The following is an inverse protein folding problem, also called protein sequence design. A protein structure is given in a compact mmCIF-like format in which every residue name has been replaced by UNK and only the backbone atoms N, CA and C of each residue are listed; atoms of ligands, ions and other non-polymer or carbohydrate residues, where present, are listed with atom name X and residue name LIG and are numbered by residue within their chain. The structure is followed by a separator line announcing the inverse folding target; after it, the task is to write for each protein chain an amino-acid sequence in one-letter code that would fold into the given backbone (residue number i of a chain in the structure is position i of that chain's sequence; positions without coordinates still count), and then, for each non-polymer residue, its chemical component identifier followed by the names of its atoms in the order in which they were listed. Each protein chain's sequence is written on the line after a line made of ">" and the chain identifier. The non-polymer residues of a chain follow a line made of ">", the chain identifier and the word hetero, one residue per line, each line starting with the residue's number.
data_IF_883942879637
#
_entry.id   IF_883942879637
#
_cell.length_a   1.000
_cell.length_b   1.000
_cell.length_c   1.000
_cell.angle_alpha   90.00
_cell.angle_beta   90.00
_cell.angle_gamma   90.00
#
_symmetry.space_group_name_H-M   'P 1'
#
loop_
_entity.id
_entity.type
_entity.pdbx_description
1 polymer ?
#
# COMPACT_ATOMS: atom_id res chain seq x y z
N UNK A 1 2.02 15.58 2.74
CA UNK A 1 0.85 15.87 2.78
C UNK A 1 0.15 16.02 1.13
N UNK A 2 -1.05 15.79 1.03
CA UNK A 2 -1.33 16.41 -0.49
C UNK A 2 -1.07 17.98 -0.91
N UNK A 3 -0.61 18.52 -1.83
CA UNK A 3 -1.00 17.72 -3.26
C UNK A 3 0.63 16.87 -3.53
N UNK A 4 0.49 16.12 -4.20
CA UNK A 4 1.60 15.74 -4.94
C UNK A 4 1.80 16.23 -6.45
N UNK A 5 0.75 16.80 -6.96
CA UNK A 5 0.43 17.47 -7.91
C UNK A 5 0.59 19.32 -8.07
N UNK A 6 1.04 19.39 -7.07
CA UNK A 6 1.12 20.98 -6.36
C UNK A 6 1.87 21.18 -5.63
N UNK A 7 2.37 22.28 -5.63
CA UNK A 7 4.12 22.92 -4.41
C UNK A 7 3.19 23.46 -3.87
N UNK A 8 1.46 23.46 -3.03
CA UNK A 8 1.12 23.99 -2.16
C UNK A 8 0.39 22.54 -1.50
N UNK A 9 0.04 22.51 -0.07
CA UNK A 9 -0.85 22.03 0.42
C UNK A 9 -2.52 22.93 0.06
N UNK A 10 -3.52 21.43 0.39
CA UNK A 10 -4.51 22.17 0.71
C UNK A 10 -4.94 23.26 2.08
N UNK A 11 -5.70 23.59 1.96
CA UNK A 11 -6.43 24.90 2.60
C UNK A 11 -7.70 24.24 3.52
N UNK A 12 -7.49 24.81 4.74
CA UNK A 12 -8.58 24.71 5.85
C UNK A 12 -8.39 23.95 7.30
N UNK A 13 -9.08 23.82 7.90
CA UNK A 13 -8.71 22.94 8.93
C UNK A 13 -8.28 21.74 9.21
N UNK A 14 -8.51 20.72 8.37
CA UNK A 14 -8.46 19.30 8.17
C UNK A 14 -6.67 19.51 7.96
N UNK A 15 -5.98 20.22 6.50
CA UNK A 15 -4.81 20.43 6.17
C UNK A 15 -4.05 21.19 7.58
N UNK A 16 -4.51 21.88 8.29
CA UNK A 16 -3.76 22.67 9.33
C UNK A 16 -3.40 21.54 10.80
N UNK A 17 -4.74 20.11 10.74
CA UNK A 17 -4.62 19.46 11.70
C UNK A 17 -3.69 18.41 11.00
N UNK A 18 -3.51 17.42 10.10
CA UNK A 18 -2.48 17.14 9.24
C UNK A 18 -1.06 17.95 9.63
N UNK A 19 -1.00 19.00 8.77
CA UNK A 19 0.16 19.34 9.23
C UNK A 19 1.49 19.64 10.46
N UNK A 20 0.64 19.48 11.77
CA UNK A 20 0.44 19.57 13.14
C UNK A 20 0.84 18.07 13.59
N UNK A 21 0.17 17.49 13.26
CA UNK A 21 -0.25 15.94 13.72
C UNK A 21 1.46 15.50 13.02
N UNK A 22 2.16 15.74 11.94
CA UNK A 22 3.14 15.08 11.28
C UNK A 22 4.30 15.68 11.46
N UNK A 23 3.67 17.44 12.24
CA UNK A 23 5.32 17.97 12.98
C UNK A 23 5.52 17.57 14.20
N UNK A 24 4.49 17.25 15.04
CA UNK A 24 4.21 16.52 16.34
C UNK A 24 5.02 15.03 16.00
N UNK A 25 5.04 14.13 15.12
CA UNK A 25 5.54 12.82 14.91
C UNK A 25 7.06 13.28 14.22
N UNK A 26 7.24 13.81 13.36
CA UNK A 26 8.75 14.34 13.66
C UNK A 26 9.53 14.75 14.20
N UNK A 27 8.75 15.59 15.09
CA UNK A 27 9.77 16.12 16.44
C UNK A 27 9.93 14.48 17.83
N UNK A 28 8.94 14.33 17.68
CA UNK A 28 9.37 12.88 18.57
C UNK A 28 10.07 11.62 18.45
N UNK A 29 9.92 11.56 17.01
CA UNK A 29 10.33 10.36 16.56
C UNK A 29 11.29 10.00 15.79
N UNK A 30 11.21 11.17 14.65
CA UNK A 30 12.61 11.64 13.62
C UNK A 30 13.26 12.55 13.98
N UNK A 31 13.67 13.05 15.22
CA UNK A 31 14.21 13.96 15.27
C UNK A 31 14.41 15.21 14.45
N UNK A 32 13.02 15.54 13.51
CA UNK A 32 12.89 16.75 13.14
C UNK A 32 13.44 16.81 11.85
N UNK A 33 14.14 15.61 11.54
CA UNK A 33 14.71 15.02 10.24
C UNK A 33 13.76 15.07 8.92
N UNK A 34 12.34 15.12 8.91
CA UNK A 34 12.04 15.66 7.54
C UNK A 34 10.95 16.24 7.66
N UNK A 35 10.85 16.42 6.48
CA UNK A 35 9.91 17.62 5.92
C UNK A 35 8.96 17.75 5.96
N UNK A 36 8.14 18.53 6.46
CA UNK A 36 6.26 18.26 6.65
C UNK A 36 5.92 19.36 5.32
N UNK A 37 5.26 18.62 4.31
CA UNK A 37 4.31 19.52 3.22
C UNK A 37 3.45 19.11 2.49
N UNK A 38 3.35 19.27 1.32
CA UNK A 38 2.98 18.98 0.09
C UNK A 38 3.88 17.98 -0.60
N UNK A 39 3.54 16.83 -0.93
CA UNK A 39 4.35 16.55 -1.07
C UNK A 39 4.71 16.45 -2.99
N UNK A 40 4.23 17.50 -3.90
CA UNK A 40 5.02 18.55 -5.15
C UNK A 40 6.03 19.14 -4.26
N UNK A 41 6.01 20.21 -3.42
CA UNK A 41 6.29 20.91 -3.10
C UNK A 41 7.77 20.73 -2.16
N UNK A 42 7.40 19.48 -1.07
CA UNK A 42 8.94 18.89 0.04
C UNK A 42 9.53 18.16 -0.73
N UNK A 43 9.09 17.33 -1.66
CA UNK A 43 10.40 16.20 -2.04
C UNK A 43 10.45 17.25 -3.86
N UNK A 44 9.97 17.87 -3.99
CA UNK A 44 10.85 18.81 -4.97
C UNK A 44 10.86 18.37 -6.63
N UNK A 45 9.68 17.90 -6.88
CA UNK A 45 9.09 17.67 -7.77
C UNK A 45 7.19 17.75 -8.06
N UNK A 46 6.95 17.20 -8.91
CA UNK A 46 4.94 17.16 -9.42
C UNK A 46 4.74 16.25 -9.84
N UNK A 47 4.27 15.14 -9.81
CA UNK A 47 3.60 14.08 -9.43
C UNK A 47 1.72 14.01 -9.67
N UNK A 48 2.17 13.84 -11.21
CA UNK A 48 0.04 13.86 -10.91
C UNK A 48 -0.55 12.05 -10.98
N UNK A 49 -1.68 12.02 -10.86
CA UNK A 49 -1.82 11.05 -10.14
C UNK A 49 -1.66 9.74 -9.32
N UNK A 50 -1.28 10.30 -8.61
CA UNK A 50 -0.90 9.73 -7.25
C UNK A 50 -1.92 9.36 -6.21
N UNK A 51 -2.04 7.89 -5.45
CA UNK A 51 -2.91 7.48 -4.85
C UNK A 51 -3.29 8.43 -3.49
N UNK A 52 -2.71 9.35 -2.78
CA UNK A 52 -2.60 10.55 -2.10
C UNK A 52 -3.52 11.40 -2.62
N UNK A 53 -3.17 12.28 -3.58
CA UNK A 53 -3.83 12.92 -4.54
C UNK A 53 -5.37 12.72 -4.24
N UNK A 54 -5.50 11.27 -5.52
CA UNK A 54 -6.77 10.65 -5.39
C UNK A 54 -7.89 10.34 -4.15
N UNK A 55 -6.76 9.89 -3.19
CA UNK A 55 -7.90 9.89 -1.90
C UNK A 55 -8.46 10.95 -1.01
N UNK A 56 -7.90 12.26 -1.34
CA UNK A 56 -7.75 13.42 -1.18
C UNK A 56 -9.04 14.15 -1.94
N UNK A 57 -9.24 13.92 -2.98
CA UNK A 57 -10.43 14.71 -3.74
C UNK A 57 -11.06 13.72 -4.31
N UNK A 58 -11.11 12.45 -4.59
CA UNK A 58 -11.96 12.20 -5.20
C UNK A 58 -12.21 10.88 -4.08
N UNK A 59 -11.83 10.48 -3.55
CA UNK A 59 -11.65 9.57 -2.00
C UNK A 59 -12.40 10.22 -0.82
N UNK A 60 -12.16 11.42 -0.45
CA UNK A 60 -12.78 12.36 0.64
C UNK A 60 -12.31 11.79 1.99
N UNK A 61 -10.85 11.08 1.64
CA UNK A 61 -10.23 10.78 2.48
C UNK A 61 -9.91 11.93 3.80
N UNK A 62 -10.17 11.87 5.30
CA UNK A 62 -10.17 13.16 6.02
C UNK A 62 -9.03 13.86 6.19
N UNK A 63 -7.80 12.75 5.71
CA UNK A 63 -6.37 12.88 6.41
C UNK A 63 -5.50 11.64 5.41
N UNK A 64 -5.11 12.52 4.47
CA UNK A 64 -4.18 11.18 3.54
C UNK A 64 -2.43 11.73 3.75
N UNK A 65 -1.97 10.69 3.17
CA UNK A 65 -0.48 10.93 4.05
C UNK A 65 0.10 9.94 2.79
N UNK A 66 1.50 10.71 2.18
CA UNK A 66 2.56 9.97 1.72
C UNK A 66 3.40 9.70 2.33
N UNK A 67 4.09 9.55 3.23
CA UNK A 67 5.89 9.13 3.87
C UNK A 67 6.88 8.52 3.03
N UNK A 68 7.54 9.54 3.19
CA UNK A 68 8.90 9.26 2.21
C UNK A 68 9.58 8.55 3.68
N UNK A 69 10.48 7.15 3.65
CA UNK A 69 10.75 6.45 4.75
C UNK A 69 12.45 6.73 4.67
N UNK A 70 12.83 7.08 3.77
CA UNK A 70 13.99 6.87 3.88
C UNK A 70 14.74 7.00 2.71
N UNK A 71 15.82 8.25 2.90
CA UNK A 71 16.98 8.59 1.41
C UNK A 71 18.27 8.63 1.87
N UNK A 72 19.19 8.30 1.62
CA UNK A 72 20.79 8.95 1.67
C UNK A 72 21.22 10.39 1.00
N UNK A 73 21.57 11.35 0.97
CA UNK A 73 21.45 12.26 0.36
C UNK A 73 23.06 12.13 0.23
N UNK A 74 24.07 11.28 0.57
CA UNK A 74 25.40 11.01 0.28
C UNK A 74 25.40 10.24 -0.62
N UNK A 75 24.59 9.18 -0.89
CA UNK A 75 24.87 8.31 -2.51
C UNK A 75 24.79 8.87 -3.55
N UNK A 76 25.85 7.85 -4.06
CA UNK A 76 26.21 8.38 -5.70
C UNK A 76 24.40 8.12 -6.31
N UNK A 77 24.17 8.83 -7.30
CA UNK A 77 22.94 9.22 -8.12
C UNK A 77 23.18 7.98 -8.79
N UNK A 78 24.33 7.41 -9.16
CA UNK A 78 24.51 6.15 -9.93
C UNK A 78 24.14 4.79 -8.93
N UNK A 79 24.36 4.70 -7.72
CA UNK A 79 23.76 3.75 -6.64
C UNK A 79 22.72 4.17 -6.02
N UNK A 80 21.27 3.71 -6.82
CA UNK A 80 19.83 3.58 -6.63
C UNK A 80 19.72 2.63 -5.33
N UNK A 81 20.18 1.63 -5.32
CA UNK A 81 19.96 0.88 -3.88
C UNK A 81 20.45 1.72 -2.84
N UNK A 82 21.66 2.19 -2.59
CA UNK A 82 21.81 3.20 -1.37
C UNK A 82 21.26 3.87 -1.21
N UNK A 83 20.91 4.80 -2.45
CA UNK A 83 20.42 5.88 -1.93
C UNK A 83 18.46 5.68 -1.32
N UNK A 84 18.29 4.74 -2.03
CA UNK A 84 16.65 4.57 -2.03
C UNK A 84 16.08 3.39 -0.44
N UNK A 85 17.46 2.57 0.35
CA UNK A 85 17.39 1.36 0.82
C UNK A 85 18.72 1.68 1.88
N UNK A 86 18.18 1.05 3.21
CA UNK A 86 19.71 1.15 3.97
C UNK A 86 20.42 -0.20 3.97
N UNK A 87 21.59 0.07 3.84
CA UNK A 87 22.39 -0.78 3.11
C UNK A 87 23.30 -1.98 4.25
N UNK A 88 23.08 -1.09 5.67
CA UNK A 88 23.44 -2.02 7.11
C UNK A 88 22.37 -2.29 8.08
N UNK A 89 23.04 -2.91 8.55
CA UNK A 89 21.64 -3.61 9.85
C UNK A 89 21.01 -2.70 10.93
N UNK A 90 22.25 -1.75 11.00
CA UNK A 90 22.35 -1.02 12.49
C UNK A 90 20.92 0.07 11.60
N UNK A 91 21.67 0.80 10.36
CA UNK A 91 20.82 1.78 9.74
C UNK A 91 19.18 1.41 9.57
N UNK A 92 19.16 0.16 9.12
CA UNK A 92 18.02 -0.59 8.53
C UNK A 92 16.81 -0.77 10.13
N UNK A 93 17.80 -1.63 10.91
CA UNK A 93 16.64 -1.39 12.55
C UNK A 93 16.61 0.04 13.15
N UNK A 94 17.30 1.07 12.50
CA UNK A 94 16.73 2.39 12.99
C UNK A 94 15.41 2.87 12.54
N UNK A 95 15.63 2.87 10.85
CA UNK A 95 14.83 3.16 10.25
C UNK A 95 13.89 2.35 10.38
N UNK A 96 13.75 1.45 10.97
CA UNK A 96 12.46 0.46 11.01
C UNK A 96 11.72 1.02 12.59
N UNK A 97 12.86 0.74 13.58
CA UNK A 97 12.20 1.17 15.02
C UNK A 97 11.62 2.50 15.10
N UNK A 98 12.34 3.64 14.27
CA UNK A 98 12.01 5.44 14.20
C UNK A 98 9.85 5.47 13.57
N UNK A 99 10.45 4.48 12.34
CA UNK A 99 8.53 4.90 11.82
C UNK A 99 7.59 3.66 12.40
N UNK A 100 8.27 2.81 12.91
CA UNK A 100 7.19 1.57 13.48
C UNK A 100 6.55 2.38 14.59
N UNK A 101 7.31 3.24 15.64
CA UNK A 101 7.25 4.10 16.77
C UNK A 101 6.59 5.23 15.97
N UNK A 102 6.52 5.89 14.80
CA UNK A 102 5.63 7.26 14.44
C UNK A 102 4.15 6.29 13.72
N UNK A 103 4.64 5.28 13.48
CA UNK A 103 2.80 4.57 12.97
C UNK A 103 1.96 4.38 14.30
N UNK A 104 2.82 3.45 15.20
CA UNK A 104 1.70 2.97 16.42
C UNK A 104 1.19 4.68 17.03
N UNK A 105 2.29 5.68 17.31
CA UNK A 105 1.79 6.93 17.58
C UNK A 105 0.62 7.61 16.65
N UNK A 106 0.91 7.40 15.32
CA UNK A 106 -0.40 7.99 14.53
C UNK A 106 -1.64 7.34 14.68
N UNK A 107 -1.85 5.92 14.79
CA UNK A 107 -2.70 5.20 15.01
C UNK A 107 -3.19 5.59 16.42
N UNK A 108 -2.57 5.97 17.41
CA UNK A 108 -2.99 5.68 18.86
C UNK A 108 -3.54 7.63 19.26
N UNK A 109 -3.23 8.64 17.91
CA UNK A 109 -3.78 9.98 18.40
C UNK A 109 -4.93 9.89 17.02
N UNK A 110 -5.14 8.88 16.07
CA UNK A 110 -6.04 9.00 15.34
C UNK A 110 -7.23 7.82 15.93
N UNK A 111 -7.11 7.19 16.63
CA UNK A 111 -7.90 6.80 17.32
C UNK A 111 -8.75 7.53 18.54
N UNK A 112 -7.74 8.48 19.08
CA UNK A 112 -8.47 9.57 20.49
C UNK A 112 -9.11 9.96 19.37
N UNK A 113 -8.82 11.22 18.07
CA UNK A 113 -9.54 12.10 17.37
C UNK A 113 -10.98 11.84 16.44
N UNK A 114 -10.72 10.45 16.42
CA UNK A 114 -12.17 9.42 15.95
C UNK A 114 -13.09 9.77 16.77
N UNK A 115 -13.22 9.80 18.30
CA UNK A 115 -14.26 10.60 18.92
C UNK A 115 -14.29 12.04 18.74
N UNK A 116 -14.11 12.41 18.57
CA UNK A 116 -13.71 13.71 18.80
C UNK A 116 -14.85 14.79 17.38
N UNK A 117 -14.72 13.68 16.21
CA UNK A 117 -15.02 13.97 14.73
C UNK A 117 -16.66 13.61 15.79
N UNK A 118 -17.26 13.34 16.57
CA UNK A 118 -18.39 12.72 16.59
C UNK A 118 -19.24 13.40 17.44
N UNK A 119 -19.45 14.57 17.96
CA UNK A 119 -20.25 15.08 18.74
C UNK A 119 -21.72 14.99 18.25
N UNK A 120 -21.57 15.18 17.13
CA UNK A 120 -23.41 15.47 15.98
C UNK A 120 -23.25 15.09 14.70
N UNK A 121 -22.99 13.68 14.40
CA UNK A 121 -23.03 12.75 12.99
C UNK A 121 -24.55 12.22 12.83
N UNK A 122 -25.62 12.75 14.05
CA UNK A 122 -27.02 12.08 13.73
C UNK A 122 -27.34 12.53 12.75
N UNK A 123 -27.35 12.92 11.27
CA UNK A 123 -27.90 13.84 10.50
C UNK A 123 -26.92 13.76 9.31
N UNK A 124 -26.49 12.91 8.62
CA UNK A 124 -25.84 12.25 7.38
C UNK A 124 -26.24 10.95 7.35
N UNK A 125 -27.17 10.57 6.47
CA UNK A 125 -28.03 8.70 6.66
C UNK A 125 -27.27 8.21 5.45
N UNK A 126 -25.65 8.95 5.14
CA UNK A 126 -24.86 8.23 3.78
C UNK A 126 -23.70 7.46 4.75
N UNK A 127 -23.43 8.02 6.28
CA UNK A 127 -21.97 7.56 6.94
C UNK A 127 -22.35 6.03 7.43
N UNK A 128 -23.78 5.66 7.16
CA UNK A 128 -23.73 4.23 7.87
C UNK A 128 -23.26 2.93 7.35
N UNK A 129 -22.49 2.75 6.65
CA UNK A 129 -21.64 1.62 5.55
C UNK A 129 -20.18 1.80 6.50
N UNK A 130 -19.64 2.37 7.36
CA UNK A 130 -18.06 1.99 7.81
C UNK A 130 -18.29 0.38 8.77
N UNK A 131 -18.29 -0.68 7.78
CA UNK A 131 -18.10 -1.90 8.17
C UNK A 131 -16.83 -1.77 8.44
N UNK A 132 -16.42 -2.27 10.02
CA UNK A 132 -15.31 -2.34 10.66
C UNK A 132 -14.62 -3.58 9.67
N UNK A 133 -13.40 -3.78 10.13
CA UNK A 133 -12.52 -4.65 9.09
C UNK A 133 -12.74 -6.17 9.70
N UNK A 134 -12.82 -6.01 11.12
CA UNK A 134 -13.54 -7.23 12.14
C UNK A 134 -14.51 -7.46 11.61
N UNK A 135 -15.78 -6.31 11.35
CA UNK A 135 -17.11 -7.32 11.19
C UNK A 135 -16.81 -7.59 9.73
N UNK A 136 -16.62 -7.17 8.95
CA UNK A 136 -15.78 -8.06 7.61
C UNK A 136 -15.55 -9.15 7.68
N UNK A 137 -14.37 -9.12 8.31
CA UNK A 137 -13.87 -10.55 8.80
C UNK A 137 -14.51 -11.65 9.23
N UNK A 138 -15.61 -11.21 10.19
CA UNK A 138 -16.35 -11.90 11.39
C UNK A 138 -17.21 -12.15 10.40
N UNK A 139 -17.90 -11.57 9.05
CA UNK A 139 -19.33 -12.29 8.44
C UNK A 139 -18.75 -13.05 7.27
N UNK A 140 -17.97 -12.87 6.90
CA UNK A 140 -16.97 -13.70 5.94
C UNK A 140 -16.72 -15.51 6.61
N UNK A 141 -16.20 -15.04 7.42
CA UNK A 141 -15.99 -16.25 8.86
C UNK A 141 -17.26 -16.95 8.89
N UNK A 142 -18.66 -15.98 9.09
CA UNK A 142 -19.32 -16.85 9.69
C UNK A 142 -20.19 -17.08 8.51
N UNK A 143 -20.36 -16.91 7.31
CA UNK A 143 -20.76 -17.21 6.12
C UNK A 143 -20.03 -18.53 5.84
N UNK A 144 -18.80 -18.88 5.99
CA UNK A 144 -18.65 -20.15 5.64
C UNK A 144 -18.36 -21.39 7.05
N UNK A 145 -19.23 -20.74 7.85
CA UNK A 145 -19.14 -21.21 9.32
C UNK A 145 -20.53 -22.91 9.07
N UNK A 146 -20.75 -23.54 7.78
CA UNK A 146 -21.89 -24.02 7.41
C UNK A 146 -21.06 -25.62 6.81
N UNK A 147 -20.19 -26.54 7.78
CA UNK A 147 -20.83 -28.13 7.80
C UNK A 147 -19.64 -28.69 8.51
N UNK A 148 -18.54 -28.45 9.05
CA UNK A 148 -17.95 -28.97 9.88
C UNK A 148 -17.47 -27.82 11.21
N UNK A 149 -17.72 -28.16 12.12
CA UNK A 149 -17.40 -26.89 13.19
C UNK A 149 -16.30 -26.57 14.05
N UNK A 150 -14.75 -26.46 12.77
CA UNK A 150 -13.76 -26.33 13.54
C UNK A 150 -13.61 -24.93 13.29
N UNK A 151 -13.21 -24.07 14.39
CA UNK A 151 -12.93 -22.69 14.12
C UNK A 151 -11.44 -22.82 13.50
N UNK A 152 -11.63 -22.35 12.13
CA UNK A 152 -9.94 -21.92 11.84
C UNK A 152 -10.06 -20.46 11.48
N UNK A 153 -8.30 -20.61 11.75
CA UNK A 153 -7.94 -18.81 12.28
C UNK A 153 -8.12 -18.51 10.50
N UNK A 154 -7.87 -16.60 10.80
CA UNK A 154 -7.60 -16.23 9.49
C UNK A 154 -6.36 -16.52 8.43
N UNK A 155 -5.37 -17.06 9.43
CA UNK A 155 -4.06 -16.88 8.91
C UNK A 155 -3.88 -18.54 8.29
N UNK A 156 -4.36 -19.58 8.82
CA UNK A 156 -4.97 -21.17 8.26
C UNK A 156 -5.86 -20.93 6.94
N UNK A 157 -6.58 -19.80 7.16
CA UNK A 157 -7.44 -19.62 5.80
C UNK A 157 -6.68 -19.19 4.24
N UNK A 158 -5.87 -17.82 4.66
CA UNK A 158 -5.02 -17.25 4.21
C UNK A 158 -3.81 -18.31 3.52
N UNK A 159 -3.56 -19.07 4.38
CA UNK A 159 -2.26 -20.38 3.47
C UNK A 159 -3.05 -21.55 2.73
N UNK A 160 -4.80 -21.53 3.37
CA UNK A 160 -5.00 -22.95 2.36
C UNK A 160 -5.72 -21.83 0.99
N UNK A 161 -6.04 -20.67 1.01
CA UNK A 161 -6.37 -20.08 -0.39
C UNK A 161 -4.89 -19.89 -1.48
N UNK A 162 -4.19 -19.40 -0.42
CA UNK A 162 -2.83 -19.56 -1.27
C UNK A 162 -2.26 -20.82 -1.78
N UNK A 163 -2.23 -22.25 -1.10
CA UNK A 163 -2.08 -22.88 -1.75
C UNK A 163 -2.96 -23.67 -3.17
N UNK A 164 -4.33 -22.73 -2.63
CA UNK A 164 -5.23 -22.83 -4.11
C UNK A 164 -4.56 -22.64 -5.37
N UNK A 165 -4.26 -20.90 -5.00
CA UNK A 165 -4.00 -20.37 -6.20
C UNK A 165 -2.60 -21.02 -6.60
N UNK A 166 -1.44 -21.34 -6.38
CA UNK A 166 -0.44 -21.57 -5.95
C UNK A 166 -0.58 -23.22 -7.01
N UNK A 167 -1.36 -23.96 -7.20
CA UNK A 167 -1.69 -24.95 -7.64
C UNK A 167 -2.13 -25.10 -9.07
N UNK A 168 -3.66 -24.10 -8.96
CA UNK A 168 -4.05 -23.22 -10.36
C UNK A 168 -2.86 -22.71 -11.13
N UNK A 169 -1.82 -21.94 -10.61
CA UNK A 169 -0.92 -21.34 -11.50
C UNK A 169 -0.14 -22.14 -12.16
N UNK A 170 0.30 -23.24 -10.95
CA UNK A 170 0.90 -24.42 -11.48
C UNK A 170 1.20 -25.36 -12.68
N UNK A 171 -0.19 -25.85 -12.95
CA UNK A 171 -1.87 -26.24 -14.01
C UNK A 171 -1.64 -25.00 -15.04
N UNK A 172 -1.51 -24.13 -14.99
CA UNK A 172 -2.05 -23.26 -16.14
C UNK A 172 -0.73 -23.05 -16.28
N UNK A 173 0.74 -23.09 -15.63
CA UNK A 173 1.84 -23.25 -16.61
C UNK A 173 2.37 -24.33 -17.30
N UNK A 174 1.89 -25.45 -16.79
CA UNK A 174 1.41 -26.63 -17.82
C UNK A 174 1.30 -26.89 -18.99
N UNK A 175 0.04 -26.50 -18.43
CA UNK A 175 -0.77 -26.08 -19.49
C UNK A 175 -0.24 -24.98 -21.27
N UNK A 176 0.29 -23.88 -20.37
CA UNK A 176 0.47 -22.94 -21.67
C UNK A 176 1.95 -24.00 -21.73
N UNK A 177 2.94 -24.47 -21.13
CA UNK A 177 4.14 -25.36 -21.87
C UNK A 177 3.83 -26.40 -22.52
N UNK A 178 2.63 -26.96 -22.05
CA UNK A 178 2.31 -27.79 -23.54
C UNK A 178 1.49 -27.34 -24.62
N UNK A 179 1.25 -26.24 -24.53
CA UNK A 179 0.15 -25.69 -25.66
C UNK A 179 1.68 -25.04 -26.77
N UNK A 180 2.53 -24.62 -26.03
CA UNK A 180 3.92 -24.19 -26.91
C UNK A 180 4.57 -25.45 -27.64
N UNK A 181 4.41 -26.37 -26.67
CA UNK A 181 5.30 -27.38 -27.17
C UNK A 181 4.53 -28.04 -28.55
N UNK A 182 3.46 -28.22 -28.48
CA UNK A 182 2.89 -28.66 -29.39
C UNK A 182 2.54 -28.02 -30.59
N UNK A 183 2.41 -26.48 -30.22
CA UNK A 183 2.48 -25.82 -31.71
C UNK A 183 3.87 -25.69 -32.63
N UNK A 184 5.11 -26.13 -31.74
CA UNK A 184 6.40 -26.15 -32.44
C UNK A 184 6.49 -27.90 -32.87
N UNK A 185 6.31 -28.99 -32.48
CA UNK A 185 5.99 -30.05 -32.78
C UNK A 185 5.07 -29.90 -34.25
N UNK A 186 4.27 -29.05 -34.46
CA UNK A 186 3.37 -28.95 -35.68
C UNK A 186 3.93 -28.47 -37.00
N UNK A 187 5.00 -27.37 -36.57
CA UNK A 187 6.16 -26.77 -37.45
C UNK A 187 7.20 -27.16 -38.49
N UNK A 188 6.93 -28.65 -37.78
CA UNK A 188 8.38 -29.45 -38.79
C UNK A 188 7.97 -30.10 -40.11
N UNK A 189 6.77 -30.23 -40.35
CA UNK A 189 6.72 -30.61 -41.40
C UNK A 189 6.15 -29.98 -42.88
N UNK A 190 7.00 -29.12 -43.41
CA UNK A 190 7.47 -28.99 -45.16
C UNK A 190 8.58 -29.06 -45.16
N UNK A 191 8.92 -30.05 -45.49
CA UNK A 191 10.37 -29.96 -46.74
C UNK A 191 9.41 -30.42 -47.90
N UNK A 192 9.46 -29.39 -48.78
CA UNK A 192 8.90 -29.37 -49.94
C UNK A 192 9.95 -29.49 -50.85
N UNK A 193 10.26 -30.90 -51.03
CA UNK A 193 11.53 -30.98 -52.25
C UNK A 193 11.01 -30.57 -53.60
N UNK A 194 12.48 -29.51 -54.01
CA UNK A 194 12.11 -29.64 -55.49
C UNK A 194 13.76 -29.21 -55.64
N UNK A 195 14.21 -29.89 -56.91
CA UNK A 195 15.54 -30.03 -57.68
C UNK A 195 15.05 -29.35 -58.93
N UNK A 196 16.51 -28.75 -59.26
CA UNK A 196 15.87 -27.86 -59.71
C UNK A 196 16.13 -28.19 -61.44
N UNK A 197 15.82 -27.52 -62.30
CA UNK A 197 16.18 -27.50 -63.77
C UNK A 197 15.49 -25.26 -64.00
#
# INVERSE_FOLDING_TARGET
>A
MPYDHKNTTPDGLLSQRMKLMLGKLNHLHLNDRCLVGSGGGSVGYLAHGTSTDYMYDVGRVPMAFTFEIYGDPAASSKDCFKMFNPTSTNTFNRVLNDWSAVFFTLFSISAHQMDEFHPNASASSNFKKWVSIDDYLNGYLMERRSRYGKKMEVLELGMQEMRTYFRLFLLSSVLLLFMFCSRISKSSRQIVSAIPF
#
